data_IF_800406613625
#
_entry.id   IF_800406613625
#
_cell.length_a   1.000
_cell.length_b   1.000
_cell.length_c   1.000
_cell.angle_alpha   90.00
_cell.angle_beta   90.00
_cell.angle_gamma   90.00
#
_symmetry.space_group_name_H-M   'P 1'
#
loop_
_entity.id
_entity.type
_entity.pdbx_description
1 polymer ?
#
# COMPACT_ATOMS: atom_id res chain seq x y z
N UNK A 1 4.33 -25.35 -16.27
CA UNK A 1 4.68 -23.87 -16.63
C UNK A 1 6.25 -23.28 -16.27
N UNK A 2 6.92 -22.81 -17.21
CA UNK A 2 8.59 -22.94 -16.94
C UNK A 2 8.71 -21.48 -16.40
N UNK A 3 9.41 -21.65 -15.54
CA UNK A 3 9.97 -20.46 -14.48
C UNK A 3 9.84 -18.89 -15.23
N UNK A 4 10.28 -18.98 -16.04
CA UNK A 4 10.41 -17.76 -17.06
C UNK A 4 9.26 -17.87 -17.55
N UNK A 5 8.29 -18.28 -17.66
CA UNK A 5 7.20 -17.96 -18.03
C UNK A 5 6.37 -16.99 -16.87
N UNK A 6 6.25 -17.34 -15.79
CA UNK A 6 5.67 -16.70 -14.84
C UNK A 6 6.35 -15.52 -14.08
N UNK A 7 7.70 -15.47 -14.36
CA UNK A 7 8.47 -14.13 -14.14
C UNK A 7 8.29 -13.17 -14.97
N UNK A 8 7.71 -13.38 -16.19
CA UNK A 8 7.39 -12.33 -17.41
C UNK A 8 5.87 -11.88 -16.64
N UNK A 9 4.80 -12.77 -16.71
CA UNK A 9 3.98 -12.43 -15.87
C UNK A 9 3.73 -11.64 -14.76
N UNK A 10 4.36 -11.69 -13.66
CA UNK A 10 4.88 -11.12 -12.55
C UNK A 10 5.16 -9.73 -13.28
N UNK A 11 6.13 -9.47 -13.66
CA UNK A 11 6.83 -8.23 -14.13
C UNK A 11 5.82 -7.34 -15.08
N UNK A 12 4.87 -7.98 -15.79
CA UNK A 12 4.12 -7.75 -16.51
C UNK A 12 2.92 -6.83 -15.49
N UNK A 13 2.20 -7.83 -14.82
CA UNK A 13 1.49 -7.26 -13.87
C UNK A 13 1.44 -6.66 -12.92
N UNK A 14 3.11 -6.33 -12.54
CA UNK A 14 3.78 -5.01 -11.50
C UNK A 14 3.44 -3.98 -12.10
N UNK A 15 3.80 -4.00 -13.75
CA UNK A 15 4.02 -2.72 -14.41
C UNK A 15 2.79 -2.28 -14.55
N UNK A 16 1.97 -2.77 -15.10
CA UNK A 16 0.42 -2.62 -15.10
C UNK A 16 -0.40 -2.09 -14.09
N UNK A 17 -0.04 -2.61 -12.27
CA UNK A 17 0.02 -1.55 -11.49
C UNK A 17 0.13 -0.52 -11.17
N UNK A 18 1.76 -0.24 -11.35
CA UNK A 18 2.54 0.93 -11.08
C UNK A 18 2.23 1.50 -12.27
N UNK A 19 1.10 1.82 -13.61
CA UNK A 19 0.87 2.27 -14.71
C UNK A 19 -0.46 2.99 -13.96
N UNK A 20 -1.80 2.00 -13.24
CA UNK A 20 -2.39 2.93 -13.39
C UNK A 20 -2.56 3.56 -12.08
N UNK A 21 -1.53 3.28 -11.02
CA UNK A 21 -1.64 3.84 -9.93
C UNK A 21 -0.62 5.51 -9.76
N UNK A 22 0.03 5.65 -10.85
CA UNK A 22 0.93 7.21 -11.71
C UNK A 22 1.38 7.66 -10.38
N UNK A 23 1.85 7.19 -9.82
CA UNK A 23 2.59 7.67 -8.15
C UNK A 23 3.94 9.06 -8.10
N UNK A 24 4.09 8.73 -9.99
CA UNK A 24 5.44 9.59 -9.78
C UNK A 24 6.49 9.64 -9.46
N UNK A 25 7.59 10.15 -8.94
CA UNK A 25 8.44 9.64 -8.05
C UNK A 25 8.32 8.49 -6.87
N UNK A 26 7.20 8.53 -6.47
CA UNK A 26 6.96 7.52 -5.32
C UNK A 26 7.68 5.89 -5.73
N UNK A 27 8.28 5.33 -5.11
CA UNK A 27 8.61 3.51 -5.63
C UNK A 27 7.61 3.03 -5.12
N UNK A 28 7.37 1.87 -5.85
CA UNK A 28 6.85 0.92 -5.02
C UNK A 28 7.39 -0.53 -4.91
N UNK A 29 6.88 -1.23 -4.05
CA UNK A 29 7.62 -2.41 -3.38
C UNK A 29 6.67 -3.36 -3.40
N UNK A 30 6.87 -4.85 -3.63
CA UNK A 30 6.11 -5.97 -4.04
C UNK A 30 6.50 -6.37 -3.35
N UNK A 31 6.38 -7.13 -2.15
CA UNK A 31 7.07 -7.89 -0.85
C UNK A 31 5.86 -8.85 -0.80
N UNK A 32 6.53 -10.14 -0.54
CA UNK A 32 5.66 -11.30 -1.09
C UNK A 32 6.16 -12.08 0.21
N UNK A 33 5.41 -12.95 0.77
CA UNK A 33 5.65 -13.58 2.58
C UNK A 33 4.67 -14.62 2.26
N UNK A 34 5.34 -16.02 2.40
CA UNK A 34 5.17 -17.58 2.24
C UNK A 34 4.16 -17.53 3.95
N UNK A 35 2.90 -18.15 3.67
CA UNK A 35 2.23 -18.24 4.98
C UNK A 35 1.63 -19.35 4.99
N UNK A 36 1.51 -20.05 6.49
CA UNK A 36 0.66 -21.26 6.11
C UNK A 36 -0.60 -21.78 5.35
N UNK A 37 -1.03 -20.51 4.49
CA UNK A 37 -2.28 -20.99 4.22
C UNK A 37 -2.43 -20.39 2.75
N UNK A 38 -0.98 -19.88 1.87
CA UNK A 38 -0.78 -19.67 0.58
C UNK A 38 0.40 -18.33 0.80
N UNK A 39 0.47 -17.60 -0.48
CA UNK A 39 1.23 -16.45 -0.47
C UNK A 39 0.83 -15.41 -0.11
N UNK A 40 1.30 -14.29 0.78
CA UNK A 40 0.50 -12.72 0.83
C UNK A 40 1.68 -12.03 0.63
N UNK A 41 0.58 -10.88 -0.32
CA UNK A 41 1.94 -9.91 -1.13
C UNK A 41 1.53 -8.78 -0.65
N UNK A 42 2.11 -7.96 0.09
CA UNK A 42 2.34 -6.78 0.54
C UNK A 42 2.72 -5.62 -0.73
N UNK A 43 1.82 -4.32 -0.73
CA UNK A 43 2.14 -3.39 -1.76
C UNK A 43 2.38 -2.22 -0.83
N UNK A 44 4.02 -1.42 -1.02
CA UNK A 44 4.92 -1.15 -0.43
C UNK A 44 5.02 0.26 -1.09
N UNK A 45 4.24 1.27 -0.85
CA UNK A 45 4.77 2.40 -1.43
C UNK A 45 5.99 3.39 -0.13
N UNK A 46 6.46 4.31 -0.86
CA UNK A 46 7.84 4.27 -0.15
C UNK A 46 8.21 5.89 -1.24
N UNK A 47 7.93 6.78 -0.01
CA UNK A 47 7.82 8.50 -0.30
C UNK A 47 9.73 8.66 -0.21
N UNK A 48 10.68 8.96 -1.46
CA UNK A 48 11.90 8.83 -1.39
C UNK A 48 12.23 10.36 -0.87
N UNK A 49 11.26 11.13 -0.42
CA UNK A 49 12.28 12.39 -0.02
C UNK A 49 12.12 12.07 1.90
N UNK A 50 11.18 11.88 2.06
CA UNK A 50 10.99 11.31 4.01
C UNK A 50 11.34 9.87 4.24
N UNK A 51 11.31 9.16 3.18
CA UNK A 51 12.33 8.03 3.62
C UNK A 51 11.19 6.73 4.54
N UNK A 52 10.20 7.74 4.28
CA UNK A 52 8.62 6.59 4.37
C UNK A 52 8.59 5.65 3.98
N UNK A 53 7.99 4.65 4.29
CA UNK A 53 6.84 3.59 3.68
C UNK A 53 5.26 3.40 4.47
N UNK A 54 4.69 3.41 3.66
CA UNK A 54 3.90 3.08 4.17
C UNK A 54 2.85 1.78 3.20
N UNK A 55 2.07 0.83 3.90
CA UNK A 55 1.41 0.23 2.89
C UNK A 55 0.33 0.42 2.09
N UNK A 56 0.00 -0.01 0.85
CA UNK A 56 -0.80 0.83 -0.22
C UNK A 56 -2.32 -0.37 0.01
N UNK A 57 -2.03 -1.51 -0.18
CA UNK A 57 -3.08 -2.60 -0.31
C UNK A 57 -1.90 -3.76 0.36
N UNK A 58 -2.64 -5.19 0.37
CA UNK A 58 -2.45 -6.22 0.86
C UNK A 58 -3.13 -7.31 0.17
N UNK A 59 -3.00 -8.41 -0.42
CA UNK A 59 -3.58 -9.44 -0.81
C UNK A 59 -2.95 -10.92 -0.30
N UNK A 60 -4.23 -11.83 -0.42
CA UNK A 60 -3.54 -13.45 -0.26
C UNK A 60 -3.93 -14.02 -1.42
N UNK A 61 -2.97 -14.63 -2.22
CA UNK A 61 -3.60 -15.94 -3.15
C UNK A 61 -3.03 -17.03 -2.68
N UNK A 62 -2.85 -18.23 -3.35
CA UNK A 62 -2.63 -19.17 -3.51
C UNK A 62 -1.19 -19.38 -3.93
N UNK A 63 -1.12 -18.35 -4.81
CA UNK A 63 0.29 -18.58 -5.20
C UNK A 63 0.78 -16.94 -5.67
N UNK A 64 2.33 -16.78 -5.81
CA UNK A 64 1.99 -15.42 -6.28
C UNK A 64 1.63 -14.46 -7.26
N UNK A 65 1.37 -14.86 -8.59
CA UNK A 65 0.30 -14.75 -9.52
C UNK A 65 -1.02 -14.19 -9.02
N UNK A 66 -1.38 -15.18 -8.25
CA UNK A 66 -2.60 -15.06 -8.42
C UNK A 66 -2.93 -14.02 -7.23
N UNK A 67 -2.12 -14.13 -5.80
CA UNK A 67 -1.73 -12.58 -5.05
C UNK A 67 -1.55 -11.00 -5.75
N UNK A 68 -0.47 -11.36 -6.73
CA UNK A 68 -0.66 -9.71 -7.42
C UNK A 68 -2.12 -9.72 -8.43
N UNK A 69 -2.59 -10.46 -9.08
CA UNK A 69 -3.64 -10.61 -9.73
C UNK A 69 -5.43 -10.10 -8.64
N UNK A 70 -4.84 -10.80 -7.50
CA UNK A 70 -5.76 -9.66 -6.62
C UNK A 70 -5.45 -8.00 -6.57
N UNK A 71 -4.36 -7.77 -6.38
CA UNK A 71 -3.82 -6.25 -6.36
C UNK A 71 -4.33 -5.75 -7.40
N UNK A 72 -3.93 -6.34 -8.60
CA UNK A 72 -4.21 -5.62 -9.98
C UNK A 72 -5.52 -5.52 -9.91
N UNK A 73 -6.61 -6.26 -9.86
CA UNK A 73 -8.41 -6.33 -9.79
C UNK A 73 -8.32 -5.24 -9.05
N UNK A 74 -8.03 -5.20 -7.48
CA UNK A 74 -8.00 -4.15 -6.60
C UNK A 74 -7.92 -2.39 -7.07
N UNK A 75 -6.45 -2.13 -7.58
CA UNK A 75 -6.08 -1.22 -8.29
C UNK A 75 -7.19 -0.52 -9.31
N UNK A 76 -7.32 -1.80 -10.30
CA UNK A 76 -8.74 -1.28 -11.33
C UNK A 76 -10.29 -0.88 -11.12
N UNK A 77 -10.56 -2.00 -10.24
CA UNK A 77 -11.73 -1.66 -9.83
C UNK A 77 -12.56 -0.83 -8.44
N UNK A 78 -11.44 -1.16 -7.45
CA UNK A 78 -11.75 -0.44 -6.08
C UNK A 78 -11.70 0.54 -5.71
N UNK A 79 -9.68 0.57 -6.34
CA UNK A 79 -8.96 1.84 -5.64
C UNK A 79 -9.72 3.14 -5.63
N UNK A 80 -10.48 3.22 -6.86
CA UNK A 80 -10.74 4.78 -6.80
C UNK A 80 -12.12 4.98 -6.04
N UNK A 81 -12.93 3.72 -5.46
CA UNK A 81 -13.85 4.09 -5.09
C UNK A 81 -14.30 4.04 -3.60
N UNK A 82 -12.87 3.84 -3.07
CA UNK A 82 -12.42 3.78 -1.65
C UNK A 82 -12.71 5.35 -1.12
N UNK A 83 -12.91 5.65 0.33
CA UNK A 83 -12.54 7.36 0.68
C UNK A 83 -10.85 7.27 0.67
N UNK A 84 -10.85 8.77 0.85
CA UNK A 84 -9.71 9.20 1.02
C UNK A 84 -9.30 9.66 2.60
N UNK A 85 -8.50 9.25 2.93
CA UNK A 85 -8.23 9.87 3.88
C UNK A 85 -6.63 10.72 4.10
N UNK A 86 -6.87 12.64 4.84
CA UNK A 86 -6.03 12.89 4.91
C UNK A 86 -5.38 12.81 6.60
N UNK A 87 -4.23 12.25 6.89
CA UNK A 87 -3.63 11.89 8.29
C UNK A 87 -2.33 12.79 8.60
N UNK A 88 -2.44 13.70 10.06
CA UNK A 88 -1.72 14.11 9.92
C UNK A 88 -0.67 13.49 11.21
N UNK A 89 0.49 13.47 11.14
CA UNK A 89 1.30 12.28 12.19
C UNK A 89 2.79 13.24 12.46
N UNK A 90 3.09 12.53 13.71
CA UNK A 90 4.75 12.96 13.78
C UNK A 90 5.27 11.54 13.97
N UNK A 91 6.99 11.94 13.98
CA UNK A 91 7.33 10.36 14.65
C UNK A 91 7.49 11.18 16.31
N UNK A 92 7.60 9.90 17.14
CA UNK A 92 7.55 10.34 18.83
C UNK A 92 8.89 11.24 18.93
N UNK A 93 9.02 12.23 19.44
CA UNK A 93 10.01 12.78 20.17
C UNK A 93 10.56 13.99 18.86
N UNK A 94 9.86 13.62 17.50
CA UNK A 94 10.20 14.70 16.15
C UNK A 94 8.95 15.97 16.42
N UNK A 95 9.37 17.32 16.20
CA UNK A 95 9.33 18.25 15.85
C UNK A 95 8.29 18.57 14.70
N UNK A 96 8.45 17.29 13.56
CA UNK A 96 8.15 17.53 11.86
C UNK A 96 6.53 17.43 12.01
N UNK A 97 5.69 17.49 11.38
CA UNK A 97 4.49 17.76 11.12
C UNK A 97 4.55 16.81 9.63
N UNK A 98 3.91 15.57 9.59
CA UNK A 98 4.15 14.97 8.32
C UNK A 98 2.17 15.05 7.93
N UNK A 99 2.03 14.93 7.14
CA UNK A 99 0.91 14.75 5.98
C UNK A 99 0.96 13.90 4.71
N UNK A 100 -0.20 12.98 5.16
CA UNK A 100 -0.09 11.65 4.55
C UNK A 100 -1.72 11.51 3.80
N UNK A 101 -1.54 10.84 3.26
CA UNK A 101 -2.73 10.37 2.34
C UNK A 101 -3.13 9.03 1.93
N UNK A 102 -4.13 8.45 2.41
CA UNK A 102 -4.56 7.30 2.63
C UNK A 102 -5.73 7.05 1.77
N UNK A 103 -6.40 5.88 0.41
CA UNK A 103 -7.25 5.59 0.01
C UNK A 103 -7.40 4.32 1.07
N UNK A 104 -8.34 4.42 1.63
CA UNK A 104 -9.08 3.24 2.86
C UNK A 104 -10.85 3.10 2.82
N UNK A 105 -11.41 1.37 3.44
CA UNK A 105 -12.69 1.72 3.29
C UNK A 105 -12.97 2.37 4.98
N UNK A 106 -12.40 2.76 5.70
CA UNK A 106 -12.75 3.30 7.04
C UNK A 106 -11.29 4.07 8.03
N UNK A 107 -11.40 4.41 8.86
CA UNK A 107 -10.15 5.54 9.49
C UNK A 107 -9.38 4.36 9.93
N UNK A 108 -9.52 2.89 11.03
CA UNK A 108 -8.67 2.09 11.30
C UNK A 108 -7.81 1.36 10.04
N UNK A 109 -8.72 1.22 8.40
CA UNK A 109 -7.78 0.52 7.62
C UNK A 109 -6.71 1.85 7.27
N UNK A 110 -6.69 2.88 7.69
CA UNK A 110 -5.98 4.06 7.02
C UNK A 110 -5.04 4.23 7.66
N UNK A 111 -4.62 4.21 9.13
CA UNK A 111 -3.93 3.78 10.17
C UNK A 111 -3.71 2.83 10.14
N UNK A 112 -3.93 1.14 9.92
CA UNK A 112 -3.42 0.19 9.90
C UNK A 112 -2.26 0.39 8.81
N UNK A 113 -2.68 0.83 7.88
CA UNK A 113 -1.43 1.32 6.17
C UNK A 113 -0.20 2.49 6.99
N UNK A 114 -0.88 3.61 8.13
CA UNK A 114 0.62 4.41 8.35
C UNK A 114 1.38 3.41 9.17
N UNK A 115 0.53 2.51 10.02
CA UNK A 115 1.53 1.75 10.92
C UNK A 115 2.37 0.55 10.47
N UNK A 116 2.28 0.64 8.91
CA UNK A 116 2.75 -0.35 8.55
C UNK A 116 4.56 -0.79 8.91
N UNK A 117 4.41 -1.48 9.62
CA UNK A 117 6.30 -2.50 9.52
C UNK A 117 6.69 -0.94 11.09
N UNK A 118 5.72 -0.52 11.41
CA UNK A 118 6.19 0.34 12.75
C UNK A 118 5.65 -0.18 14.11
N UNK A 119 5.92 0.44 15.12
CA UNK A 119 5.42 0.05 16.33
C UNK A 119 4.44 1.50 16.81
N UNK A 120 2.61 0.90 16.86
CA UNK A 120 1.95 2.15 16.71
C UNK A 120 2.16 2.98 17.99
N UNK A 121 3.32 2.82 18.89
CA UNK A 121 3.45 3.94 19.89
C UNK A 121 4.36 4.78 19.57
N UNK A 122 4.76 4.39 18.31
CA UNK A 122 6.49 4.89 17.81
C UNK A 122 5.44 6.69 17.03
N UNK A 123 4.46 6.65 16.58
CA UNK A 123 3.61 7.94 15.93
C UNK A 123 2.93 8.37 16.74
N UNK A 124 2.56 9.82 16.86
CA UNK A 124 1.69 10.53 17.12
C UNK A 124 1.05 11.05 16.18
N UNK A 125 -0.31 11.04 16.17
CA UNK A 125 -1.50 11.24 15.31
C UNK A 125 -2.21 12.34 15.91
N UNK A 126 -2.08 13.41 15.18
CA UNK A 126 -2.89 15.06 15.53
C UNK A 126 -4.70 14.94 14.95
N UNK A 127 -4.11 14.71 13.74
CA UNK A 127 -5.90 14.28 12.80
C UNK A 127 -6.03 13.26 12.00
N UNK A 128 -7.75 12.87 11.76
CA UNK A 128 -7.71 11.82 10.66
C UNK A 128 -8.88 12.54 10.28
N UNK A 129 -8.79 12.74 9.05
CA UNK A 129 -10.06 13.75 7.68
C UNK A 129 -10.73 12.97 6.67
N UNK A 130 -11.89 12.34 6.60
CA UNK A 130 -12.49 12.09 6.04
C UNK A 130 -12.31 13.11 4.60
N UNK A 131 -11.78 12.73 3.70
CA UNK A 131 -11.79 14.23 2.18
C UNK A 131 -13.42 14.04 1.80
N UNK A 132 -14.06 15.36 1.51
CA UNK A 132 -15.34 14.93 0.59
C UNK A 132 -15.07 14.16 -0.71
N UNK A 133 -16.07 13.32 -1.05
CA UNK A 133 -15.96 12.78 -2.25
C UNK A 133 -16.19 14.03 -2.89
N UNK A 134 -15.66 14.34 -4.51
CA UNK A 134 -16.05 15.33 -5.46
C UNK A 134 -16.63 14.52 -6.34
#
# INVERSE_FOLDING_TARGET
>A
MTAERQNLEIAKLQKEVETYLSLGSTQMIFDYRETGQGIRLDVITVNPRHNQSFLFHHSTGYDRIDALKQIHTYVKDHYERQNSYTVQWSAKGDNELHTSYFRAKDIPEALDKLNFGRDPNSLTIFSVVLNPIS
#
